data_IF_478060041833
#
_entry.id   IF_478060041833
#
_cell.length_a   1.000
_cell.length_b   1.000
_cell.length_c   1.000
_cell.angle_alpha   90.00
_cell.angle_beta   90.00
_cell.angle_gamma   90.00
#
_symmetry.space_group_name_H-M   'P 1'
#
loop_
_entity.id
_entity.type
_entity.pdbx_description
1 polymer ?
#
# COMPACT_ATOMS: atom_id res chain seq x y z
N UNK A 1 -44.67 -1.05 -45.19
CA UNK A 1 -43.52 0.27 -45.52
C UNK A 1 -43.18 0.11 -43.89
N UNK A 2 -44.40 1.44 -43.00
CA UNK A 2 -44.19 2.07 -41.65
C UNK A 2 -44.07 1.11 -40.64
N UNK A 3 -44.39 0.02 -40.86
CA UNK A 3 -43.91 -1.47 -39.82
C UNK A 3 -42.53 -2.01 -39.71
N UNK A 4 -41.90 -1.70 -41.26
CA UNK A 4 -41.01 -2.37 -41.16
C UNK A 4 -39.79 -0.90 -40.77
N UNK A 5 -39.86 0.37 -40.88
CA UNK A 5 -39.44 1.09 -40.62
C UNK A 5 -39.70 1.32 -38.82
N UNK A 6 -40.21 0.92 -38.50
CA UNK A 6 -40.64 0.76 -36.81
C UNK A 6 -39.81 -0.09 -36.62
N UNK A 7 -39.64 -1.38 -37.14
CA UNK A 7 -38.86 -2.49 -36.73
C UNK A 7 -37.48 -2.11 -36.61
N UNK A 8 -37.01 -1.79 -37.98
CA UNK A 8 -35.43 -1.19 -37.92
C UNK A 8 -34.80 -0.40 -36.48
N UNK A 9 -35.65 0.86 -36.43
CA UNK A 9 -35.53 1.65 -35.72
C UNK A 9 -35.61 1.29 -34.05
N UNK A 10 -36.38 0.19 -34.17
CA UNK A 10 -35.73 -0.13 -32.93
C UNK A 10 -34.75 -1.64 -32.17
N UNK A 11 -34.30 -2.08 -33.13
CA UNK A 11 -33.03 -3.24 -33.47
C UNK A 11 -31.91 -2.00 -33.81
N UNK A 12 -31.88 -0.92 -34.43
CA UNK A 12 -31.12 -0.18 -34.46
C UNK A 12 -30.90 0.59 -33.02
N UNK A 13 -31.60 0.88 -32.12
CA UNK A 13 -31.52 1.25 -30.86
C UNK A 13 -31.16 0.04 -29.48
N UNK A 14 -32.12 -0.87 -29.94
CA UNK A 14 -31.46 -2.10 -29.16
C UNK A 14 -29.59 -2.28 -28.98
N UNK A 15 -29.05 -2.51 -30.45
CA UNK A 15 -27.75 -2.80 -30.98
C UNK A 15 -26.88 -1.44 -30.41
N UNK A 16 -27.25 -0.33 -30.51
CA UNK A 16 -26.74 0.92 -29.59
C UNK A 16 -26.10 0.56 -28.03
N UNK A 17 -27.64 -0.03 -27.32
CA UNK A 17 -27.40 -0.05 -26.09
C UNK A 17 -26.25 -1.20 -25.61
N UNK A 18 -26.60 -1.86 -26.12
CA UNK A 18 -25.83 -3.28 -26.14
C UNK A 18 -23.68 -2.87 -26.03
N UNK A 19 -23.39 -1.81 -26.98
CA UNK A 19 -22.20 -1.29 -27.15
C UNK A 19 -21.45 -0.88 -25.66
N UNK A 20 -22.65 0.00 -25.07
CA UNK A 20 -22.21 0.67 -23.78
C UNK A 20 -21.85 -0.22 -22.23
N UNK A 21 -22.30 -1.85 -22.33
CA UNK A 21 -22.42 -2.59 -21.23
C UNK A 21 -21.06 -3.41 -21.81
N UNK A 22 -20.02 -3.17 -22.17
CA UNK A 22 -18.86 -3.85 -22.64
C UNK A 22 -17.58 -3.33 -21.71
N UNK A 23 -17.69 -2.55 -20.44
CA UNK A 23 -16.63 -2.00 -19.83
C UNK A 23 -16.67 -2.41 -18.43
N UNK A 24 -17.52 -3.12 -17.54
CA UNK A 24 -17.15 -3.68 -16.59
C UNK A 24 -16.50 -4.23 -15.90
N UNK A 25 -14.92 -4.29 -16.46
CA UNK A 25 -14.31 -4.89 -16.15
C UNK A 25 -14.00 -4.97 -14.47
N UNK A 26 -14.00 -5.62 -13.40
CA UNK A 26 -13.78 -5.63 -12.24
C UNK A 26 -12.14 -6.05 -12.06
N UNK A 27 -11.47 -4.81 -12.23
CA UNK A 27 -10.14 -5.30 -12.16
C UNK A 27 -9.99 -4.83 -10.54
N UNK A 28 -10.41 -5.57 -9.55
CA UNK A 28 -9.85 -5.57 -7.96
C UNK A 28 -8.46 -5.84 -7.63
N UNK A 29 -7.56 -5.29 -8.15
CA UNK A 29 -6.29 -5.35 -8.21
C UNK A 29 -5.86 -4.16 -7.66
N UNK A 30 -5.54 -4.18 -6.14
CA UNK A 30 -5.12 -3.04 -4.92
C UNK A 30 -3.61 -2.85 -5.25
N UNK A 31 -2.89 -2.06 -6.45
CA UNK A 31 -2.17 -1.28 -7.01
C UNK A 31 -2.01 -0.36 -5.44
N UNK A 32 -1.35 -0.24 -4.28
CA UNK A 32 -1.38 0.30 -3.80
C UNK A 32 -0.06 0.87 -5.08
N UNK A 33 0.04 2.43 -4.81
CA UNK A 33 0.55 3.17 -5.50
C UNK A 33 1.83 2.51 -4.32
N UNK A 34 2.79 2.07 -4.52
CA UNK A 34 4.42 2.24 -4.12
C UNK A 34 4.86 3.18 -4.83
N UNK A 35 4.32 4.60 -4.80
CA UNK A 35 5.78 5.44 -5.41
C UNK A 35 7.07 4.51 -5.69
N UNK A 36 7.57 4.42 -6.50
CA UNK A 36 8.85 3.92 -6.95
C UNK A 36 9.91 3.90 -5.19
N UNK A 37 9.81 2.91 -4.68
CA UNK A 37 10.85 3.29 -3.60
C UNK A 37 11.87 3.50 -4.14
N UNK A 38 12.59 5.27 -4.05
CA UNK A 38 13.39 6.13 -4.04
C UNK A 38 14.49 4.60 -4.43
N UNK A 39 15.48 4.97 -5.47
CA UNK A 39 16.82 3.80 -6.01
C UNK A 39 17.52 4.20 -4.96
N UNK A 40 17.39 5.16 -3.41
CA UNK A 40 18.22 4.90 -2.37
C UNK A 40 19.95 4.30 -2.90
N UNK A 41 20.51 5.50 -3.76
CA UNK A 41 21.52 4.88 -3.57
C UNK A 41 22.88 5.67 -2.69
N UNK A 42 22.40 6.51 -1.41
CA UNK A 42 22.84 6.75 -0.51
C UNK A 42 22.47 6.73 1.06
N UNK A 43 23.38 5.78 1.95
CA UNK A 43 22.71 5.68 2.82
C UNK A 43 21.73 6.85 3.70
N UNK A 44 22.20 8.06 3.47
CA UNK A 44 21.90 9.30 4.06
C UNK A 44 20.37 9.25 4.09
N UNK A 45 19.62 9.31 3.01
CA UNK A 45 18.06 9.41 2.37
C UNK A 45 17.95 8.47 2.64
N UNK A 46 18.16 7.01 3.26
CA UNK A 46 17.53 6.43 4.00
C UNK A 46 17.53 6.40 5.51
N UNK A 47 18.33 7.27 6.01
CA UNK A 47 18.25 7.23 7.39
C UNK A 47 17.61 8.67 7.61
N UNK A 48 17.73 9.26 6.90
CA UNK A 48 16.38 10.71 6.73
C UNK A 48 14.68 9.86 6.72
N UNK A 49 14.80 8.84 5.83
CA UNK A 49 13.68 8.67 5.67
C UNK A 49 13.15 7.82 6.79
N UNK A 50 14.21 6.61 7.13
CA UNK A 50 13.64 5.74 8.53
C UNK A 50 13.52 6.89 10.07
N UNK A 51 14.52 8.17 10.12
CA UNK A 51 13.83 9.10 10.96
C UNK A 51 12.64 9.17 11.01
N UNK A 52 12.02 10.01 10.22
CA UNK A 52 10.75 10.84 10.20
C UNK A 52 9.57 9.82 10.13
N UNK A 53 9.95 8.23 9.69
CA UNK A 53 9.11 7.35 9.50
C UNK A 53 9.05 6.87 11.19
N UNK A 54 10.30 6.50 11.65
CA UNK A 54 10.29 6.14 13.12
C UNK A 54 9.96 7.00 14.41
N UNK A 55 9.82 8.22 14.44
CA UNK A 55 9.26 9.40 15.31
C UNK A 55 7.85 8.86 15.31
N UNK A 56 7.14 9.54 14.01
CA UNK A 56 5.68 8.51 13.89
C UNK A 56 5.62 7.36 14.81
N UNK A 57 6.09 6.22 14.12
CA UNK A 57 5.69 5.09 14.66
C UNK A 57 6.00 5.35 16.49
N UNK A 58 6.56 5.99 17.01
CA UNK A 58 7.31 6.10 17.93
C UNK A 58 6.44 7.36 19.11
N UNK A 59 5.63 7.91 18.59
CA UNK A 59 5.35 9.13 18.90
C UNK A 59 4.45 9.11 20.16
N UNK A 60 3.69 8.27 20.64
CA UNK A 60 3.03 7.64 21.98
C UNK A 60 4.20 6.09 22.64
N UNK A 61 5.14 6.20 22.10
CA UNK A 61 5.75 5.13 22.88
C UNK A 61 6.04 5.54 24.31
N UNK A 62 5.66 4.88 25.29
CA UNK A 62 6.14 4.90 26.79
C UNK A 62 7.89 5.15 27.05
N UNK A 63 8.73 4.37 25.61
CA UNK A 63 10.05 4.35 25.69
C UNK A 63 10.31 5.02 24.72
N UNK A 64 10.53 6.09 24.30
CA UNK A 64 10.90 6.63 23.12
C UNK A 64 12.05 6.44 22.68
N UNK A 65 12.64 6.30 23.33
CA UNK A 65 14.74 6.39 22.66
C UNK A 65 14.65 4.34 22.30
N UNK A 66 14.14 3.79 22.71
CA UNK A 66 14.15 2.23 22.75
C UNK A 66 13.28 2.17 21.67
N UNK A 67 12.05 2.52 21.49
CA UNK A 67 11.67 2.22 20.00
C UNK A 67 12.24 2.85 19.42
N UNK A 68 13.02 4.38 18.86
CA UNK A 68 13.39 5.16 17.80
C UNK A 68 14.76 3.77 17.57
N UNK A 69 15.25 3.67 18.63
CA UNK A 69 16.19 2.59 18.08
C UNK A 69 16.15 1.52 17.36
N UNK A 70 14.98 0.65 18.31
CA UNK A 70 14.98 -0.80 17.34
C UNK A 70 13.93 -0.32 15.85
N UNK A 71 13.00 1.07 15.90
CA UNK A 71 12.64 1.07 14.97
C UNK A 71 13.51 1.51 13.57
N UNK A 72 14.23 2.24 13.96
CA UNK A 72 15.32 2.20 13.25
C UNK A 72 16.30 1.62 12.98
N UNK A 73 16.94 0.31 13.73
CA UNK A 73 17.37 -0.91 12.91
C UNK A 73 16.38 -2.24 12.04
N UNK A 74 14.86 -2.07 12.49
CA UNK A 74 14.04 -2.63 11.48
C UNK A 74 13.98 -1.97 10.33
N UNK A 75 13.93 -0.67 10.30
CA UNK A 75 13.29 0.08 9.36
C UNK A 75 15.08 -0.10 7.95
N UNK A 76 16.10 -0.02 8.64
CA UNK A 76 17.42 0.23 7.56
C UNK A 76 17.37 -1.30 6.60
N UNK A 77 16.78 -2.17 7.79
CA UNK A 77 16.79 -3.61 7.30
C UNK A 77 15.74 -4.07 6.66
N UNK A 78 15.04 -3.59 7.03
CA UNK A 78 13.13 -4.01 5.88
C UNK A 78 12.99 -3.08 5.12
N UNK A 79 13.70 -2.09 4.76
CA UNK A 79 12.95 -0.32 4.28
C UNK A 79 12.04 -0.29 4.30
N UNK A 80 10.94 -0.51 5.41
CA UNK A 80 9.50 -0.62 5.63
C UNK A 80 9.41 -0.26 7.24
N UNK A 81 8.75 0.70 7.32
CA UNK A 81 8.33 1.12 9.06
C UNK A 81 6.36 1.51 8.44
N UNK A 82 5.49 0.54 9.21
CA UNK A 82 4.53 0.52 9.54
C UNK A 82 3.42 1.34 9.57
N UNK A 83 2.44 1.56 9.32
CA UNK A 83 1.65 3.00 9.66
C UNK A 83 1.22 3.11 11.28
N UNK A 84 0.69 4.32 11.73
CA UNK A 84 0.40 4.13 13.13
C UNK A 84 1.34 4.15 14.04
N UNK A 85 1.03 4.63 15.38
CA UNK A 85 1.73 4.24 16.42
C UNK A 85 1.64 2.85 17.14
N UNK A 86 0.78 2.34 16.76
CA UNK A 86 0.82 0.38 17.42
C UNK A 86 0.18 -0.31 15.66
N UNK A 87 0.21 -1.33 15.92
CA UNK A 87 -0.36 -2.39 15.08
C UNK A 87 0.17 -2.44 13.46
N UNK A 88 -0.25 -2.60 12.70
CA UNK A 88 -0.41 -2.27 11.21
C UNK A 88 0.88 -3.14 11.16
N UNK A 89 1.75 -4.13 11.02
CA UNK A 89 2.75 -4.81 10.99
C UNK A 89 2.50 -5.36 9.72
N UNK A 90 1.16 -6.34 9.28
CA UNK A 90 0.84 -6.57 8.25
C UNK A 90 1.29 -5.78 6.71
N UNK A 91 1.31 -4.44 7.37
CA UNK A 91 1.85 -4.16 6.11
C UNK A 91 3.51 -3.86 5.98
N UNK A 92 3.96 -4.15 6.33
CA UNK A 92 5.66 -4.50 6.33
C UNK A 92 5.82 -5.96 6.72
N UNK A 93 5.72 -6.80 5.99
CA UNK A 93 6.32 -8.57 6.17
C UNK A 93 7.48 -8.69 7.24
N UNK A 94 8.51 -7.95 6.25
CA UNK A 94 10.03 -7.75 6.90
C UNK A 94 9.85 -7.35 8.49
N UNK A 95 8.93 -6.31 8.89
CA UNK A 95 8.87 -5.82 9.89
C UNK A 95 8.17 -6.95 10.88
N UNK A 96 7.39 -7.02 10.46
CA UNK A 96 6.89 -7.92 11.06
C UNK A 96 6.95 -9.30 11.66
N UNK A 97 7.95 -9.80 10.85
CA UNK A 97 8.85 -10.97 11.34
C UNK A 97 9.89 -11.02 11.50
N UNK A 98 10.65 -9.46 11.74
CA UNK A 98 12.31 -9.34 12.24
C UNK A 98 12.13 -10.06 14.03
N UNK A 99 12.62 -11.08 13.82
CA UNK A 99 13.21 -11.29 15.41
C UNK A 99 14.78 -11.09 16.25
N UNK A 100 14.51 -11.13 17.21
CA UNK A 100 15.58 -11.07 18.12
C UNK A 100 16.45 -12.21 18.41
N UNK A 101 17.66 -12.30 18.78
CA UNK A 101 17.98 -13.44 18.80
C UNK A 101 17.23 -14.30 20.17
N UNK A 102 16.81 -13.45 21.22
CA UNK A 102 15.64 -14.36 21.86
C UNK A 102 14.54 -15.32 21.29
N UNK A 103 14.24 -15.10 19.64
CA UNK A 103 12.99 -15.59 19.05
C UNK A 103 11.87 -14.69 19.15
N UNK A 104 11.63 -13.55 20.14
CA UNK A 104 10.89 -12.51 20.02
C UNK A 104 10.94 -11.78 18.94
N UNK A 105 9.55 -11.03 18.79
CA UNK A 105 9.44 -9.24 17.93
C UNK A 105 10.34 -8.83 18.41
N UNK A 106 11.07 -7.90 17.27
CA UNK A 106 12.30 -7.33 17.68
C UNK A 106 11.58 -5.81 17.27
N UNK A 107 10.93 -5.78 16.23
CA UNK A 107 10.10 -4.08 15.86
C UNK A 107 9.55 -3.50 16.41
N UNK A 108 8.72 -2.74 16.95
CA UNK A 108 8.34 -2.02 18.02
C UNK A 108 6.53 -1.85 16.65
#
# INVERSE_FOLDING_TARGET
>A
MKIIAVSIFSVASLLLITSSLASLTISGGGTGAVAPAPEIKDGAELEKWCGGKCEVRCEEAGMKDRCLKYCGICCKECKCVPSGTYGNKHECACYRDKLSSKKTPKCP
#
